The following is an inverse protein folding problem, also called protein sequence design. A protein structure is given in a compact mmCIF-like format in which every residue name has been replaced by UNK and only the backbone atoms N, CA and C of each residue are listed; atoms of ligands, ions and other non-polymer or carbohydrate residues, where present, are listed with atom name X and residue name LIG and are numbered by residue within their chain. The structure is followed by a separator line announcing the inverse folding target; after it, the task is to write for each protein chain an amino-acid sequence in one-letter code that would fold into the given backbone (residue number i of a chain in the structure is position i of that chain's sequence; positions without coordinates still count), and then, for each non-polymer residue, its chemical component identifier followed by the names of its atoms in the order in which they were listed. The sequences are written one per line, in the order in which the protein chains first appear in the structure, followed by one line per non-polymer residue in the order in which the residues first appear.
data_IF_299110398193
#
_entry.id   IF_299110398193
#
_cell.length_a   1.000
_cell.length_b   1.000
_cell.length_c   1.000
_cell.angle_alpha   90.00
_cell.angle_beta   90.00
_cell.angle_gamma   90.00
#
_symmetry.space_group_name_H-M   'P 1'
#
loop_
_entity.id
_entity.type
_entity.pdbx_description
1 polymer ?
#
# COMPACT_ATOMS: atom_id res chain seq x y z
N UNK A 1 6.57 11.27 -1.71
CA UNK A 1 7.08 10.28 -2.69
C UNK A 1 7.26 9.03 -2.31
N UNK A 2 8.28 8.79 -0.63
CA UNK A 2 8.26 7.53 -0.32
C UNK A 2 7.48 6.47 -0.24
N UNK A 3 5.87 6.94 0.40
CA UNK A 3 5.06 6.07 0.67
C UNK A 3 4.65 5.31 -0.52
N UNK A 4 4.61 5.71 -1.72
CA UNK A 4 3.92 5.12 -2.55
C UNK A 4 5.44 4.22 -3.64
N UNK A 5 6.34 4.30 -3.20
CA UNK A 5 7.29 3.95 -3.72
C UNK A 5 7.79 2.54 -2.48
N UNK A 6 7.45 2.76 -1.41
CA UNK A 6 7.19 1.55 -0.41
C UNK A 6 6.05 1.04 -0.86
N UNK A 7 5.23 0.61 -0.92
CA UNK A 7 3.84 0.02 -1.92
C UNK A 7 4.36 -0.58 -3.13
N UNK A 8 5.03 0.08 -4.23
CA UNK A 8 5.86 -0.53 -5.39
C UNK A 8 6.77 -1.35 -4.55
N UNK A 9 7.75 -1.22 -3.64
CA UNK A 9 8.65 -2.01 -3.62
C UNK A 9 8.08 -3.28 -2.68
N UNK A 10 7.15 -2.93 -2.25
CA UNK A 10 6.59 -4.27 -1.36
C UNK A 10 5.69 -5.62 -2.43
N UNK A 11 5.06 -4.62 -3.33
CA UNK A 11 4.87 -5.44 -4.69
C UNK A 11 5.60 -6.21 -5.04
N UNK A 12 6.78 -5.93 -6.02
CA UNK A 12 7.65 -6.68 -6.06
C UNK A 12 9.04 -7.55 -5.41
N UNK A 13 8.78 -7.46 -3.97
CA UNK A 13 8.71 -8.62 -2.73
C UNK A 13 7.78 -9.67 -2.79
N UNK A 14 6.31 -8.81 -2.54
CA UNK A 14 5.14 -9.80 -2.29
C UNK A 14 5.43 -11.01 -3.25
N UNK A 15 5.29 -10.53 -4.80
CA UNK A 15 5.41 -11.08 -6.17
C UNK A 15 6.13 -12.71 -6.40
N UNK A 16 6.99 -12.48 -5.48
CA UNK A 16 8.21 -13.75 -5.39
C UNK A 16 7.71 -14.80 -4.87
N UNK A 17 6.54 -15.27 -4.04
CA UNK A 17 5.74 -16.26 -3.34
C UNK A 17 4.21 -16.59 -3.70
N UNK A 18 4.49 -17.49 -4.63
CA UNK A 18 2.94 -18.17 -5.86
C UNK A 18 2.62 -18.76 -4.69
N UNK A 19 2.91 -18.83 -3.39
CA UNK A 19 1.59 -19.85 -2.27
C UNK A 19 0.81 -18.77 -2.05
N UNK A 20 0.91 -17.84 -2.52
CA UNK A 20 0.29 -16.18 -1.67
C UNK A 20 -0.74 -15.30 -2.40
N UNK A 21 -0.12 -15.88 -3.79
CA UNK A 21 -0.65 -14.87 -4.89
C UNK A 21 -2.63 -15.65 -5.24
N UNK A 22 -2.81 -16.03 -4.39
CA UNK A 22 -4.28 -16.03 -4.20
C UNK A 22 -5.26 -14.45 -4.27
N UNK A 23 -6.32 -14.92 -5.56
CA UNK A 23 -6.70 -13.49 -5.95
C UNK A 23 -7.16 -12.90 -5.30
N UNK A 24 -7.34 -11.34 -5.15
CA UNK A 24 -8.23 -10.44 -4.56
C UNK A 24 -9.29 -11.05 -4.76
N UNK A 25 -9.90 -12.20 -3.68
CA UNK A 25 -10.88 -13.06 -3.36
C UNK A 25 -11.72 -12.66 -1.97
N UNK A 26 -12.75 -11.57 -1.76
CA UNK A 26 -13.35 -11.42 -0.93
C UNK A 26 -13.98 -12.46 -0.28
N UNK A 27 -13.35 -13.95 -0.04
CA UNK A 27 -14.13 -15.08 0.50
C UNK A 27 -13.49 -16.13 1.14
N UNK A 28 -12.15 -15.97 0.83
CA UNK A 28 -11.52 -17.94 1.35
C UNK A 28 -11.01 -16.95 2.52
N UNK A 29 -11.67 -17.60 3.61
CA UNK A 29 -11.13 -18.55 4.98
C UNK A 29 -10.13 -18.77 4.95
N UNK A 30 -8.85 -18.90 4.34
CA UNK A 30 -7.46 -19.70 4.54
C UNK A 30 -6.88 -19.90 6.03
N UNK A 31 -7.63 -19.67 6.81
CA UNK A 31 -7.22 -19.72 8.30
C UNK A 31 -7.42 -21.04 8.74
N UNK A 32 -8.42 -22.27 7.97
CA UNK A 32 -8.56 -23.37 8.22
C UNK A 32 -7.72 -24.54 8.04
N UNK A 33 -7.05 -23.64 6.86
CA UNK A 33 -6.16 -24.85 6.05
C UNK A 33 -4.33 -24.73 6.90
N UNK A 34 -4.52 -23.48 7.07
CA UNK A 34 -2.92 -23.25 7.57
C UNK A 34 -2.58 -23.66 8.76
N UNK A 35 -1.50 -24.29 8.98
CA UNK A 35 -1.12 -25.12 10.08
C UNK A 35 -0.37 -25.00 11.13
N UNK A 36 0.51 -23.93 10.61
CA UNK A 36 1.69 -23.58 11.53
C UNK A 36 1.72 -21.70 11.58
N UNK A 37 1.74 -21.65 12.58
CA UNK A 37 1.56 -19.71 13.54
C UNK A 37 2.57 -19.02 12.37
N UNK A 38 3.65 -19.46 11.65
CA UNK A 38 4.33 -18.24 10.83
C UNK A 38 3.24 -18.39 9.50
N UNK A 39 2.81 -19.14 8.99
CA UNK A 39 1.96 -19.40 7.61
C UNK A 39 0.63 -18.61 8.04
N UNK A 40 0.09 -18.62 9.34
CA UNK A 40 -0.44 -17.77 9.79
C UNK A 40 -0.29 -16.22 9.85
N UNK A 41 0.53 -15.86 10.25
CA UNK A 41 1.23 -14.23 10.34
C UNK A 41 1.86 -13.92 9.01
N UNK A 42 2.44 -14.94 8.09
CA UNK A 42 2.42 -14.37 6.59
C UNK A 42 1.03 -13.92 5.54
N UNK A 43 0.29 -14.71 6.24
CA UNK A 43 -1.40 -14.70 5.47
C UNK A 43 -2.25 -13.61 5.89
N UNK A 44 -1.45 -12.80 7.13
CA UNK A 44 -2.39 -11.62 7.99
C UNK A 44 -1.47 -11.04 7.46
N UNK A 45 0.13 -10.52 7.66
CA UNK A 45 0.37 -9.79 6.58
C UNK A 45 0.12 -9.77 5.51
N UNK A 46 0.69 -10.49 4.48
CA UNK A 46 -0.11 -10.05 3.00
C UNK A 46 -1.52 -9.81 2.73
N UNK A 47 -3.02 -10.29 3.64
CA UNK A 47 -4.01 -9.46 3.97
C UNK A 47 -4.29 -7.99 4.25
N UNK A 48 -3.05 -7.62 4.90
CA UNK A 48 -3.02 -6.29 5.48
C UNK A 48 -2.90 -5.23 4.65
N UNK A 49 -1.40 -5.80 3.71
CA UNK A 49 -0.95 -5.35 2.82
C UNK A 49 -1.73 -4.90 1.64
N UNK A 50 -1.98 -6.09 1.23
CA UNK A 50 -3.62 -5.77 0.35
C UNK A 50 -3.93 -5.04 -0.01
N UNK A 51 -4.93 -4.99 1.54
CA UNK A 51 -5.75 -3.93 1.77
C UNK A 51 -5.49 -2.53 1.51
N UNK A 52 -3.95 -2.49 2.30
CA UNK A 52 -3.48 -1.03 1.98
C UNK A 52 -3.07 -0.52 0.55
N UNK A 53 -2.84 -1.48 -0.20
CA UNK A 53 -2.84 -0.98 -1.48
C UNK A 53 -4.31 -0.85 -2.12
N UNK A 54 -4.99 -1.58 -1.92
CA UNK A 54 -6.23 -1.56 -2.36
C UNK A 54 -7.06 -0.42 -2.05
N UNK A 55 -6.96 0.30 -0.84
CA UNK A 55 -7.39 1.40 -0.35
C UNK A 55 -6.92 2.17 -1.27
N UNK A 56 -5.81 2.63 -0.85
CA UNK A 56 -4.57 3.56 -1.56
C UNK A 56 -5.37 3.98 -2.77
N UNK A 57 -5.57 2.99 -3.79
CA UNK A 57 -5.63 2.78 -5.26
C UNK A 57 -7.19 3.67 -5.33
N UNK A 58 -7.65 3.05 -4.55
CA UNK A 58 -9.42 3.19 -4.63
C UNK A 58 -9.43 5.04 -4.06
N UNK A 59 -9.00 5.24 -3.05
CA UNK A 59 -8.88 6.44 -2.68
C UNK A 59 -8.38 7.23 -3.67
N UNK A 60 -7.09 7.20 -4.43
CA UNK A 60 -6.51 7.93 -5.14
C UNK A 60 -7.45 7.78 -6.36
N UNK A 61 -8.41 6.79 -6.72
CA UNK A 61 -9.36 7.41 -7.97
C UNK A 61 -10.52 8.19 -7.53
N UNK A 62 -10.73 7.85 -6.16
CA UNK A 62 -11.95 9.09 -5.44
C UNK A 62 -11.44 10.16 -6.05
N UNK A 63 -10.27 10.66 -5.50
CA UNK A 63 -9.27 12.07 -5.32
C UNK A 63 -9.55 12.54 -6.75
N UNK A 64 -8.73 11.63 -7.80
CA UNK A 64 -8.82 11.87 -9.15
C UNK A 64 -10.02 12.16 -9.83
N UNK A 65 -11.17 11.43 -9.39
CA UNK A 65 -12.39 11.81 -10.05
C UNK A 65 -13.61 13.12 -9.54
N UNK A 66 -13.01 13.28 -8.07
CA UNK A 66 -13.36 14.61 -7.97
C UNK A 66 -12.94 15.89 -8.77
N UNK A 67 -11.18 15.69 -9.33
CA UNK A 67 -10.40 16.65 -9.96
C UNK A 67 -11.54 16.97 -11.64
N UNK A 68 -11.86 15.88 -12.11
CA UNK A 68 -12.43 15.70 -13.41
C UNK A 68 -13.46 15.98 -13.39
N UNK A 69 -14.78 16.03 -12.20
CA UNK A 69 -15.83 16.34 -12.10
C UNK A 69 -16.05 18.04 -11.86
N UNK A 70 -15.03 18.47 -10.98
CA UNK A 70 -14.84 19.57 -11.24
C UNK A 70 -13.81 20.45 -12.09
N UNK A 71 -13.23 19.72 -12.91
CA UNK A 71 -12.80 20.12 -14.14
C UNK A 71 -14.20 20.86 -15.62
N UNK A 72 -14.82 19.45 -15.15
CA UNK A 72 -15.95 19.66 -16.41
C UNK A 72 -17.33 20.49 -15.52
N UNK A 73 -16.74 21.11 -14.50
CA UNK A 73 -18.06 21.43 -14.09
C UNK A 73 -17.35 23.13 -13.96
N UNK A 74 -16.31 23.70 -14.06
CA UNK A 74 -15.75 25.01 -13.55
C UNK A 74 -15.19 25.59 -15.02
N UNK A 75 -14.83 24.73 -16.21
CA UNK A 75 -14.21 24.76 -17.17
C UNK A 75 -14.19 23.83 -18.53
N UNK A 76 -15.82 24.14 -18.64
CA UNK A 76 -16.45 23.11 -19.65
C UNK A 76 -15.53 22.89 -20.90
N UNK A 77 -15.22 22.16 -21.83
CA UNK A 77 -14.58 22.16 -23.08
C UNK A 77 -13.15 22.00 -22.46
N UNK A 78 -12.50 22.31 -21.18
CA UNK A 78 -11.25 22.00 -21.11
C UNK A 78 -10.79 20.20 -21.18
N UNK A 79 -9.81 20.22 -22.67
CA UNK A 79 -9.10 19.16 -22.66
C UNK A 79 -7.56 18.78 -21.93
N UNK A 80 -7.06 18.12 -21.47
CA UNK A 80 -5.61 18.22 -20.70
C UNK A 80 -5.49 16.56 -20.64
N UNK A 81 -4.20 15.93 -20.98
CA UNK A 81 -3.48 14.76 -21.03
C UNK A 81 -3.52 14.32 -19.97
N UNK A 82 -3.77 15.23 -19.04
CA UNK A 82 -3.87 14.54 -17.65
C UNK A 82 -4.90 14.38 -17.01
N UNK A 83 -6.54 15.29 -17.25
CA UNK A 83 -7.42 14.74 -17.32
C UNK A 83 -7.74 13.20 -17.95
N UNK A 84 -6.75 13.03 -18.96
CA UNK A 84 -6.91 11.79 -19.73
C UNK A 84 -6.39 10.30 -18.95
N UNK A 85 -5.23 11.07 -18.65
CA UNK A 85 -4.48 9.72 -17.70
C UNK A 85 -5.36 9.63 -16.41
N UNK A 86 -5.87 10.69 -15.66
CA UNK A 86 -7.20 10.77 -14.71
C UNK A 86 -7.87 9.78 -14.94
N UNK A 87 -8.93 9.90 -16.22
CA UNK A 87 -9.67 9.02 -16.76
C UNK A 87 -9.68 7.31 -16.81
N UNK A 88 -7.84 7.60 -17.49
CA UNK A 88 -7.61 6.28 -17.36
C UNK A 88 -7.01 5.06 -16.23
N UNK A 89 -6.95 5.70 -15.26
CA UNK A 89 -6.68 5.35 -13.90
C UNK A 89 -7.36 4.72 -12.97
N UNK A 90 -8.56 5.81 -13.11
CA UNK A 90 -9.67 5.61 -12.63
C UNK A 90 -10.90 4.33 -13.14
N UNK A 91 -10.35 4.11 -14.92
CA UNK A 91 -10.83 3.07 -15.36
C UNK A 91 -10.20 1.69 -15.45
N UNK A 92 -9.12 1.56 -15.00
CA UNK A 92 -7.86 1.01 -14.85
C UNK A 92 -8.10 0.48 -13.11
N UNK A 93 -8.47 0.77 -11.91
CA UNK A 93 -8.45 0.53 -11.02
C UNK A 93 -9.80 0.15 -10.85
N UNK A 94 -10.65 0.27 -11.63
CA UNK A 94 -12.06 -0.52 -11.54
C UNK A 94 -12.25 -1.90 -12.36
N UNK A 95 -11.25 -2.20 -13.37
CA UNK A 95 -11.28 -3.23 -13.54
C UNK A 95 -9.85 -4.52 -12.81
N UNK A 96 -9.06 -3.80 -12.25
CA UNK A 96 -8.07 -4.49 -11.63
C UNK A 96 -8.28 -5.68 -10.74
N UNK A 97 -8.20 -6.87 -10.84
CA UNK A 97 -8.28 -8.10 -9.79
C UNK A 97 -6.98 -8.99 -9.64
N UNK A 98 -5.74 -8.46 -10.36
CA UNK A 98 -4.65 -9.15 -10.66
C UNK A 98 -3.40 -8.22 -9.92
N UNK A 99 -2.51 -9.23 -9.03
CA UNK A 99 -1.46 -8.21 -8.13
C UNK A 99 -0.54 -7.79 -9.20
N UNK A 100 -0.15 -8.28 -10.49
CA UNK A 100 0.76 -7.39 -11.57
C UNK A 100 0.24 -6.29 -11.57
N UNK A 101 -1.02 -6.10 -12.11
CA UNK A 101 -1.71 -4.92 -12.48
C UNK A 101 -1.54 -4.11 -11.36
N UNK A 102 -1.45 -4.22 -10.52
CA UNK A 102 -1.55 -3.33 -8.98
C UNK A 102 -0.45 -2.64 -9.33
N UNK A 103 0.76 -3.16 -9.26
CA UNK A 103 2.09 -2.80 -9.18
C UNK A 103 2.13 -1.37 -10.55
N UNK A 104 2.02 -1.52 -11.88
CA UNK A 104 1.47 -1.26 -12.92
C UNK A 104 0.70 0.77 -12.39
N UNK A 105 -0.09 0.40 -11.65
CA UNK A 105 -1.02 0.96 -10.96
C UNK A 105 -0.62 2.09 -10.26
N UNK A 106 0.04 1.67 -9.66
CA UNK A 106 0.77 2.67 -8.40
C UNK A 106 1.85 3.25 -9.10
N UNK A 107 2.57 2.84 -9.95
CA UNK A 107 3.63 3.44 -10.66
C UNK A 107 3.03 4.45 -11.20
N UNK A 108 1.81 4.82 -12.30
CA UNK A 108 1.00 5.32 -12.91
C UNK A 108 0.26 6.52 -11.81
N UNK A 109 0.47 5.99 -10.64
CA UNK A 109 0.00 6.94 -9.59
C UNK A 109 0.58 7.83 -8.89
N UNK A 110 2.00 7.04 -8.71
CA UNK A 110 2.89 7.62 -8.31
C UNK A 110 3.35 9.17 -9.24
N UNK A 111 3.63 8.86 -10.96
CA UNK A 111 3.88 9.56 -11.81
C UNK A 111 2.63 10.93 -12.08
N UNK A 112 1.29 10.43 -11.14
CA UNK A 112 0.30 11.04 -11.39
C UNK A 112 0.43 12.36 -10.08
N UNK A 113 0.98 12.10 -8.85
CA UNK A 113 1.20 12.52 -7.79
C UNK A 113 2.78 13.07 -8.01
N UNK A 114 3.63 12.90 -8.94
CA UNK A 114 4.64 13.71 -9.48
C UNK A 114 4.35 15.00 -10.31
N UNK A 115 2.91 15.44 -10.74
CA UNK A 115 2.58 16.39 -11.64
C UNK A 115 2.93 18.00 -10.77
N UNK A 116 4.43 18.10 -11.75
CA UNK A 116 4.63 19.87 -11.08
C UNK A 116 4.29 20.85 -11.60
N UNK A 117 3.34 21.45 -10.94
CA UNK A 117 2.84 22.68 -10.94
C UNK A 117 2.94 23.98 -12.08
N UNK A 118 4.15 23.50 -12.49
CA UNK A 118 4.50 24.27 -13.15
C UNK A 118 4.19 23.86 -15.14
N UNK A 119 3.72 23.03 -15.02
CA UNK A 119 3.84 21.91 -15.97
C UNK A 119 2.33 21.41 -16.58
N UNK A 120 1.55 21.89 -15.83
CA UNK A 120 -0.12 21.84 -15.69
C UNK A 120 -0.59 23.13 -15.95
N UNK A 121 -1.66 23.13 -16.77
CA UNK A 121 -2.48 24.35 -17.13
C UNK A 121 -3.17 24.96 -15.71
N UNK A 122 -2.55 25.98 -15.41
CA UNK A 122 -2.92 26.81 -14.57
C UNK A 122 -4.56 26.16 -13.57
N UNK A 123 -5.41 26.45 -14.28
CA UNK A 123 -6.39 25.42 -13.74
C UNK A 123 -6.66 24.45 -13.20
N UNK A 124 -5.79 23.64 -14.01
CA UNK A 124 -5.81 22.04 -13.20
C UNK A 124 -4.99 22.18 -11.79
N UNK A 125 -3.48 23.08 -12.15
CA UNK A 125 -3.10 23.37 -10.49
C UNK A 125 -3.81 23.40 -9.64
N UNK A 126 -4.45 24.76 -9.86
CA UNK A 126 -5.84 24.70 -9.15
C UNK A 126 -6.43 24.12 -8.64
N UNK A 127 -7.09 23.14 -8.98
CA UNK A 127 -8.26 21.46 -8.80
C UNK A 127 -7.03 20.84 -8.01
N UNK A 128 -6.32 20.80 -7.99
CA UNK A 128 -5.24 19.58 -7.79
C UNK A 128 -4.66 20.18 -6.36
N UNK A 129 -4.30 21.64 -6.28
CA UNK A 129 -4.35 22.17 -4.83
C UNK A 129 -6.03 22.63 -3.87
N UNK A 130 -6.96 22.28 -4.34
CA UNK A 130 -8.19 22.56 -3.74
C UNK A 130 -8.44 21.07 -3.57
N UNK A 131 -8.13 19.84 -4.29
CA UNK A 131 -8.40 18.63 -3.35
C UNK A 131 -7.79 18.26 -2.93
N UNK A 132 -6.61 19.07 -2.22
CA UNK A 132 -5.76 18.34 -1.31
C UNK A 132 -5.02 17.67 -1.61
N UNK A 133 -4.41 17.53 -3.23
CA UNK A 133 -3.48 16.19 -3.61
C UNK A 133 -2.29 16.59 -2.91
N UNK A 134 -1.47 17.95 -2.52
CA UNK A 134 -0.73 17.42 -1.20
C UNK A 134 -0.67 17.04 0.11
N UNK A 135 -2.09 17.36 0.61
CA UNK A 135 -2.94 16.25 1.80
C UNK A 135 -2.72 15.25 1.37
N UNK A 136 -3.05 14.32 0.33
CA UNK A 136 -3.09 12.84 -0.09
C UNK A 136 -1.94 11.54 1.05
N UNK A 137 -0.51 12.19 0.63
CA UNK A 137 0.39 11.79 1.14
C UNK A 137 0.38 11.60 3.00
N UNK A 138 -0.29 12.39 3.32
CA UNK A 138 -0.35 12.74 4.48
C UNK A 138 -1.29 11.57 4.91
N UNK A 139 -2.95 11.38 4.18
CA UNK A 139 -3.80 10.19 4.43
C UNK A 139 -2.73 9.24 4.33
N UNK A 140 -2.32 8.98 2.96
CA UNK A 140 -1.40 8.01 3.10
C UNK A 140 -0.76 7.33 3.95
N UNK A 141 0.15 8.22 4.77
CA UNK A 141 0.55 7.88 5.79
C UNK A 141 0.28 7.42 7.22
N UNK A 142 -0.95 7.89 7.10
CA UNK A 142 -1.92 7.18 8.61
C UNK A 142 -2.09 5.86 8.42
N UNK A 143 -2.62 5.68 6.93
CA UNK A 143 -3.12 4.39 6.49
C UNK A 143 -1.98 3.41 7.09
N UNK A 144 -0.91 3.70 6.54
CA UNK A 144 0.43 2.86 6.58
C UNK A 144 0.27 2.69 7.96
N UNK A 145 0.90 3.80 8.71
CA UNK A 145 1.18 3.78 10.10
C UNK A 145 -0.15 2.71 10.78
N UNK A 146 -1.15 2.71 10.37
CA UNK A 146 -2.19 1.81 10.86
C UNK A 146 -2.03 0.57 11.01
N UNK A 147 -1.60 0.26 9.59
CA UNK A 147 -1.19 -1.02 9.11
C UNK A 147 -0.40 -2.06 9.67
N UNK A 148 1.20 -1.08 9.60
CA UNK A 148 1.97 -1.45 10.48
C UNK A 148 2.31 -1.73 11.99
N UNK A 149 0.98 -1.16 12.02
CA UNK A 149 1.06 -1.45 14.18
C UNK A 149 -0.23 -2.49 14.42
N UNK A 150 -0.79 -2.88 13.19
CA UNK A 150 -1.67 -4.53 13.58
C UNK A 150 -0.74 -5.56 13.05
N UNK A 151 -0.13 -4.87 11.85
CA UNK A 151 1.17 -5.96 12.00
C UNK A 151 2.07 -6.50 12.79
N UNK A 152 2.65 -5.16 13.70
CA UNK A 152 3.30 -5.85 14.97
C UNK A 152 2.50 -6.08 16.24
N UNK A 153 1.31 -6.23 16.30
CA UNK A 153 0.27 -6.85 17.09
C UNK A 153 0.04 -7.99 16.74
N UNK A 154 0.29 -9.03 15.40
CA UNK A 154 -0.25 -9.72 15.04
C UNK A 154 1.84 -10.82 15.03
N UNK A 155 2.36 -9.82 14.81
CA UNK A 155 4.16 -10.82 15.48
C UNK A 155 4.22 -10.89 16.53
N UNK A 156 3.46 -9.73 17.27
CA UNK A 156 3.67 -9.82 19.33
C UNK A 156 2.92 -11.84 19.43
N UNK A 157 1.74 -11.38 18.76
CA UNK A 157 0.96 -12.66 19.08
C UNK A 157 1.93 -14.17 18.50
N UNK A 158 2.25 -13.62 17.35
CA UNK A 158 3.26 -15.12 16.92
C UNK A 158 4.03 -15.64 17.88
N UNK A 159 5.12 -14.49 18.21
CA UNK A 159 6.24 -14.63 19.43
C UNK A 159 5.94 -15.27 20.68
N UNK A 160 4.31 -14.50 21.36
CA UNK A 160 3.83 -15.38 22.25
C UNK A 160 3.33 -16.38 22.27
N UNK A 161 2.98 -17.31 21.08
CA UNK A 161 2.68 -18.42 20.81
C UNK A 161 4.25 -19.16 20.92
N UNK A 162 4.68 -18.94 20.76
CA UNK A 162 6.31 -19.69 20.93
C UNK A 162 6.70 -20.20 22.14
N UNK A 163 7.10 -21.45 22.65
CA UNK A 163 7.56 -21.81 23.30
C UNK A 163 8.98 -21.37 23.57
N UNK A 164 9.68 -21.70 25.11
CA UNK A 164 11.16 -20.68 25.04
C UNK A 164 12.29 -21.07 23.91
N UNK A 165 12.56 -22.59 23.49
CA UNK A 165 12.99 -23.26 22.55
C UNK A 165 13.01 -22.61 21.28
N UNK A 166 11.74 -22.55 20.87
CA UNK A 166 11.40 -21.63 19.28
C UNK A 166 11.91 -20.39 19.38
N UNK A 167 11.64 -19.46 20.77
CA UNK A 167 11.81 -18.16 20.18
C UNK A 167 13.46 -18.20 20.37
N UNK A 168 14.13 -18.98 20.98
CA UNK A 168 15.30 -19.06 20.47
C UNK A 168 15.98 -19.39 19.22
N UNK A 169 15.27 -19.93 18.46
CA UNK A 169 15.58 -20.31 17.27
C UNK A 169 15.42 -19.40 16.25
N UNK A 170 13.86 -18.62 16.90
CA UNK A 170 13.75 -17.09 15.99
C UNK A 170 14.07 -15.94 16.47
N UNK A 171 15.14 -16.22 16.92
CA UNK A 171 15.73 -14.53 17.96
C UNK A 171 16.06 -13.45 17.11
N UNK A 172 15.91 -14.05 15.41
CA UNK A 172 15.91 -12.66 14.48
C UNK A 172 14.44 -12.11 14.54
N UNK A 173 13.28 -12.62 14.70
CA UNK A 173 11.96 -12.27 14.79
C UNK A 173 11.40 -11.12 16.22
N UNK A 174 12.18 -11.90 17.19
CA UNK A 174 12.35 -11.09 18.84
C UNK A 174 12.88 -10.19 18.35
N UNK A 175 14.25 -9.97 18.00
CA UNK A 175 15.16 -8.76 17.71
C UNK A 175 14.30 -7.70 16.47
N UNK A 176 13.94 -8.13 15.24
CA UNK A 176 13.34 -7.16 14.78
C UNK A 176 12.06 -6.54 15.64
N UNK A 177 11.12 -7.28 16.20
CA UNK A 177 9.91 -6.67 16.98
C UNK A 177 10.55 -5.67 18.11
N UNK A 178 11.91 -5.81 18.51
CA UNK A 178 12.20 -4.99 19.65
C UNK A 178 12.70 -3.62 19.01
N UNK A 179 13.54 -3.94 17.25
CA UNK A 179 13.92 -2.53 16.51
C UNK A 179 12.75 -2.01 16.15
N UNK A 180 11.50 -2.58 15.32
CA UNK A 180 10.59 -2.15 15.15
C UNK A 180 9.53 -1.41 15.93
N UNK A 181 9.41 -1.48 17.64
CA UNK A 181 8.88 -1.14 18.40
C UNK A 181 9.71 0.22 19.25
N UNK A 182 11.01 0.45 19.06
CA UNK A 182 11.20 1.54 19.37
C UNK A 182 11.55 2.51 18.17
N UNK A 183 11.60 2.19 17.17
CA UNK A 183 11.51 2.51 16.01
C UNK A 183 10.31 4.23 16.50
N UNK A 184 9.91 5.30 15.99
CA UNK A 184 9.10 6.34 16.03
C UNK A 184 8.43 7.35 14.85
N UNK A 185 9.93 6.74 14.01
CA UNK A 185 10.33 7.59 12.05
C UNK A 185 9.55 6.55 11.72
N UNK A 186 8.34 7.29 10.50
CA UNK A 186 8.09 5.86 10.13
C UNK A 186 8.39 5.21 8.51
N UNK A 187 8.78 6.68 8.10
CA UNK A 187 10.27 6.12 7.06
C UNK A 187 10.82 4.98 7.75
N UNK A 188 11.61 5.36 8.41
CA UNK A 188 12.63 3.79 9.14
C UNK A 188 11.81 2.74 9.37
N UNK A 189 10.60 2.93 10.04
CA UNK A 189 9.60 1.94 10.30
C UNK A 189 9.08 1.30 8.72
N UNK A 190 8.76 1.97 7.56
CA UNK A 190 8.77 1.23 6.67
C UNK A 190 10.07 0.51 6.11
N UNK A 191 11.14 0.98 6.12
CA UNK A 191 12.69 0.08 6.33
C UNK A 191 12.63 -1.45 6.77
N UNK A 192 12.53 -0.97 8.43
CA UNK A 192 12.33 -2.31 8.79
C UNK A 192 11.69 -2.82 8.54
N UNK A 193 10.43 -2.87 8.07
CA UNK A 193 9.52 -3.83 7.50
C UNK A 193 9.60 -4.15 6.53
N UNK A 194 10.32 -3.75 5.34
CA UNK A 194 10.80 -4.48 4.02
C UNK A 194 11.78 -5.46 4.65
N UNK A 195 12.26 -5.23 5.40
CA UNK A 195 13.43 -5.92 5.67
C UNK A 195 12.41 -7.15 6.06
N UNK A 196 11.80 -6.95 7.43
CA UNK A 196 11.37 -8.54 8.03
C UNK A 196 10.11 -9.28 6.07
N UNK A 197 9.96 -8.59 5.42
CA UNK A 197 9.43 -9.21 4.33
C UNK A 197 10.35 -9.80 3.44
N UNK A 198 11.66 -9.25 3.42
CA UNK A 198 12.62 -10.08 2.90
C UNK A 198 13.02 -11.07 3.67
N UNK A 199 13.09 -11.57 4.92
CA UNK A 199 13.57 -11.85 6.03
C UNK A 199 12.40 -13.07 6.16
N UNK A 200 11.32 -13.25 6.24
CA UNK A 200 10.18 -14.23 5.93
C UNK A 200 9.77 -14.48 4.89
N UNK A 201 10.56 -14.36 3.81
CA UNK A 201 10.13 -14.97 2.04
C UNK A 201 10.86 -16.12 2.26
N UNK A 202 12.36 -16.16 2.93
CA UNK A 202 13.36 -17.35 3.18
C UNK A 202 13.26 -18.89 4.04
#
# INVERSE_FOLDING_TARGET
MHVVLFLITFCSIGAISPAYAAPFLPSVDFSEILTTPREKLLLYTHKEFSTLLNDTLLEGALLLQGIIDDARAFYPGMQSPELEAFANFISATKRTNEYDELEELLDQFEEMLDFDSDEVSEPLAELLNQHGFHNFEGYLMERISGALSRIEEHVQLYINSLSKWERQKDSKMVQWLASFRNEHDIDEKMELFLDFVEFFDY
#
